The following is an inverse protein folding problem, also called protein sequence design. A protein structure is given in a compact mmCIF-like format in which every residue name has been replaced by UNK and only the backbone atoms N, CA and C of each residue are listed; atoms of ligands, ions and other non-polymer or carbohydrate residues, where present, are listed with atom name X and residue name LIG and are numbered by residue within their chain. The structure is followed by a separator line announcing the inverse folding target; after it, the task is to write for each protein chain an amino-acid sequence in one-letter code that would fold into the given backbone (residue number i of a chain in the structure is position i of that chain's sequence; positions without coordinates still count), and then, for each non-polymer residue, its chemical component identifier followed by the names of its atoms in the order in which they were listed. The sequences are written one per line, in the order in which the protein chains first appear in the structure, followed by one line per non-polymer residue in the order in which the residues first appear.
data_IF_419565050897
#
_entry.id   IF_419565050897
#
_cell.length_a   1.000
_cell.length_b   1.000
_cell.length_c   1.000
_cell.angle_alpha   90.00
_cell.angle_beta   90.00
_cell.angle_gamma   90.00
#
_symmetry.space_group_name_H-M   'P 1'
#
loop_
_entity.id
_entity.type
_entity.pdbx_description
1 polymer ?
#
# COMPACT_ATOMS: atom_id res chain seq x y z
N UNK A 1 -4.06 -2.62 -5.26
CA UNK A 1 -2.68 -1.48 -4.44
C UNK A 1 -1.31 -2.42 -4.29
N UNK A 2 -0.55 -1.49 -3.84
CA UNK A 2 0.69 -1.90 -3.81
C UNK A 2 2.39 -0.91 -4.33
N UNK A 3 2.88 -0.62 -2.71
CA UNK A 3 3.77 -0.16 -2.76
C UNK A 3 5.64 -0.42 -3.24
N UNK A 4 6.26 -0.05 -3.58
CA UNK A 4 7.65 -0.35 -3.96
C UNK A 4 8.16 -0.77 -2.67
N UNK A 5 9.11 -1.59 -2.33
CA UNK A 5 9.80 -2.13 -1.65
C UNK A 5 10.69 -0.37 -0.64
N UNK A 6 10.92 0.10 -1.78
CA UNK A 6 11.91 1.42 -1.20
C UNK A 6 11.37 2.31 -0.13
N UNK A 7 9.59 2.19 -0.58
CA UNK A 7 8.75 3.23 0.18
C UNK A 7 9.31 3.00 1.56
N UNK A 8 9.32 4.49 2.16
CA UNK A 8 10.11 5.26 3.29
C UNK A 8 8.76 5.73 4.83
N UNK A 9 7.90 4.51 5.27
CA UNK A 9 6.87 4.33 6.46
C UNK A 9 7.50 5.09 7.36
N UNK A 10 7.23 6.33 7.83
CA UNK A 10 7.41 7.15 9.25
C UNK A 10 7.13 6.28 10.41
N UNK A 11 7.91 5.97 11.77
CA UNK A 11 7.46 5.08 12.57
C UNK A 11 7.33 5.93 13.64
N UNK A 12 6.28 5.24 15.00
CA UNK A 12 5.89 6.12 15.50
C UNK A 12 6.89 7.00 16.67
N UNK A 13 8.02 6.74 16.78
CA UNK A 13 9.35 7.65 17.46
C UNK A 13 10.26 8.45 16.55
N UNK A 14 9.56 8.25 15.35
CA UNK A 14 10.14 9.26 14.04
C UNK A 14 11.18 9.04 13.14
N UNK A 15 11.38 7.85 13.29
CA UNK A 15 12.18 7.15 12.28
C UNK A 15 12.13 6.44 11.08
N UNK A 16 12.74 6.36 10.14
CA UNK A 16 12.49 5.82 9.41
C UNK A 16 11.86 4.08 8.24
N UNK A 17 11.40 3.80 8.26
CA UNK A 17 11.66 2.02 7.80
C UNK A 17 10.93 2.02 6.22
N UNK A 18 12.17 1.00 5.61
CA UNK A 18 11.19 0.71 4.52
C UNK A 18 10.06 -0.25 4.47
N UNK A 19 9.76 -0.16 3.40
CA UNK A 19 8.17 -1.18 3.65
C UNK A 19 8.62 -2.65 3.25
N UNK A 20 9.82 -2.88 2.67
CA UNK A 20 10.22 -4.46 2.70
C UNK A 20 10.92 -4.71 3.86
N UNK A 21 11.00 -4.11 4.95
CA UNK A 21 11.58 -4.38 5.96
C UNK A 21 10.79 -4.64 7.39
N UNK A 22 9.32 -4.22 7.53
CA UNK A 22 8.20 -4.24 7.84
C UNK A 22 8.27 -5.90 8.70
N UNK A 23 7.45 -5.85 9.42
CA UNK A 23 6.81 -7.40 10.35
C UNK A 23 6.02 -6.29 11.08
N UNK A 24 5.31 -7.30 11.41
CA UNK A 24 3.80 -7.67 12.88
C UNK A 24 4.32 -7.16 13.74
N UNK A 25 3.69 -6.40 14.29
CA UNK A 25 3.82 -5.57 15.45
C UNK A 25 4.37 -4.37 15.39
N UNK A 26 5.18 -4.58 14.28
CA UNK A 26 5.63 -2.83 14.48
C UNK A 26 4.70 -1.44 14.21
N UNK A 27 5.27 -0.47 14.94
CA UNK A 27 4.51 0.76 15.28
C UNK A 27 4.50 1.92 14.02
N UNK A 28 3.63 2.47 13.28
CA UNK A 28 3.67 3.39 12.27
C UNK A 28 3.39 4.42 12.96
N UNK A 29 3.31 5.71 12.63
CA UNK A 29 2.70 6.66 12.74
C UNK A 29 1.60 6.41 11.46
N UNK A 30 0.47 7.16 11.98
CA UNK A 30 -0.83 7.63 10.94
C UNK A 30 -0.49 9.25 11.02
N UNK A 31 -1.89 9.18 9.83
CA UNK A 31 -2.48 10.71 9.84
C UNK A 31 -2.45 11.74 10.50
N UNK A 32 -2.85 11.42 12.22
CA UNK A 32 -3.40 12.08 12.85
C UNK A 32 -2.12 12.14 13.45
N UNK A 33 -0.77 11.88 13.42
CA UNK A 33 0.42 11.56 14.26
C UNK A 33 0.12 10.79 15.39
N UNK A 34 -0.52 9.80 15.86
CA UNK A 34 -0.96 8.71 16.23
C UNK A 34 -0.19 7.42 15.81
N UNK A 35 0.08 6.81 16.82
CA UNK A 35 1.02 5.69 16.73
C UNK A 35 -0.56 4.04 16.67
N UNK A 36 0.16 3.52 15.44
CA UNK A 36 -1.11 2.43 14.71
C UNK A 36 -0.24 1.29 14.46
N UNK A 37 -0.41 -0.19 14.92
CA UNK A 37 0.14 -1.39 15.09
C UNK A 37 0.04 -1.72 13.69
N UNK A 38 1.23 -2.57 12.62
CA UNK A 38 0.92 -3.36 11.73
C UNK A 38 0.33 -4.85 12.20
N UNK A 39 -0.39 -5.27 11.85
CA UNK A 39 -1.16 -6.57 11.44
C UNK A 39 -0.39 -7.68 11.05
N UNK A 40 -0.41 -7.47 9.35
CA UNK A 40 0.02 -8.28 8.60
C UNK A 40 0.95 -7.06 7.09
N UNK A 41 1.48 -7.40 6.88
CA UNK A 41 2.34 -7.10 5.55
C UNK A 41 1.69 -8.41 4.34
N UNK A 42 1.61 -7.69 3.32
CA UNK A 42 1.07 -8.31 2.12
C UNK A 42 2.19 -7.92 1.14
N UNK A 43 2.64 -9.26 0.63
CA UNK A 43 3.49 -9.01 -0.59
C UNK A 43 3.11 -9.71 -1.93
N UNK A 44 3.20 -8.59 -2.77
CA UNK A 44 2.33 -9.06 -4.36
C UNK A 44 4.12 -9.41 -4.61
N UNK A 45 3.91 -11.05 -5.08
CA UNK A 45 5.41 -11.62 -6.39
C UNK A 45 4.60 -11.44 -7.84
N UNK A 46 5.43 -10.70 -8.51
CA UNK A 46 4.79 -10.67 -10.05
C UNK A 46 6.25 -11.70 -10.80
N UNK A 47 5.54 -12.48 -11.44
CA UNK A 47 6.58 -13.16 -12.28
C UNK A 47 7.13 -12.40 -13.44
N UNK A 48 8.51 -12.38 -13.54
CA UNK A 48 9.20 -11.88 -14.99
C UNK A 48 8.51 -12.35 -16.05
N UNK A 49 7.14 -12.37 -16.56
CA UNK A 49 6.92 -12.06 -17.97
C UNK A 49 7.24 -10.66 -18.34
N UNK A 50 7.72 -11.25 -19.75
CA UNK A 50 8.84 -10.16 -20.69
C UNK A 50 7.57 -8.58 -20.71
N UNK A 51 8.54 -8.12 -20.44
CA UNK A 51 8.25 -6.26 -21.07
C UNK A 51 6.44 -6.21 -21.10
N UNK A 52 5.77 -5.95 -20.21
CA UNK A 52 4.67 -5.02 -20.18
C UNK A 52 5.45 -3.29 -20.54
N UNK A 53 5.51 -2.61 -21.16
CA UNK A 53 6.09 -1.74 -21.69
C UNK A 53 5.87 -0.37 -20.79
N UNK A 54 4.66 -0.18 -20.02
CA UNK A 54 4.16 0.47 -19.76
C UNK A 54 3.66 0.67 -18.08
N UNK A 55 4.51 -0.47 -17.37
CA UNK A 55 4.14 -0.39 -15.79
C UNK A 55 5.36 0.27 -15.00
N UNK A 56 5.30 1.67 -15.05
CA UNK A 56 6.40 2.64 -14.37
C UNK A 56 6.22 2.61 -12.72
N UNK A 57 6.78 2.86 -12.11
CA UNK A 57 6.50 3.35 -10.81
C UNK A 57 7.21 4.90 -10.65
N UNK A 58 6.25 5.96 -10.09
CA UNK A 58 6.53 6.76 -10.23
C UNK A 58 6.39 7.15 -8.54
N UNK A 59 7.92 8.47 -8.09
CA UNK A 59 8.01 8.30 -7.15
C UNK A 59 7.97 9.66 -6.75
N UNK A 60 7.30 10.11 -5.36
CA UNK A 60 7.06 11.55 -4.56
C UNK A 60 8.16 11.63 -3.83
N UNK A 61 8.93 12.76 -4.59
CA UNK A 61 9.43 13.89 -4.03
C UNK A 61 8.62 15.07 -3.24
N UNK A 62 8.75 15.07 -2.01
CA UNK A 62 8.40 16.17 -0.79
C UNK A 62 9.11 17.37 -1.12
N UNK A 63 10.10 17.63 -1.17
CA UNK A 63 11.35 18.47 -1.21
C UNK A 63 11.03 19.40 -2.43
N UNK A 64 10.48 18.99 -3.40
CA UNK A 64 10.54 19.55 -4.86
C UNK A 64 8.79 20.35 -4.75
N UNK A 65 8.17 19.63 -3.72
CA UNK A 65 7.32 20.47 -3.64
C UNK A 65 6.42 21.73 -3.09
N UNK A 66 7.76 22.20 -1.98
CA UNK A 66 7.54 22.71 -1.23
C UNK A 66 8.19 24.14 -1.85
N UNK A 67 8.59 24.79 -2.98
CA UNK A 67 9.04 25.99 -3.54
C UNK A 67 7.98 26.82 -4.00
N UNK A 68 6.63 26.07 -3.59
CA UNK A 68 5.24 27.64 -2.88
C UNK A 68 4.67 27.66 -1.83
N UNK A 69 5.26 27.40 -0.78
CA UNK A 69 5.51 27.79 0.44
C UNK A 69 4.86 26.70 1.48
N UNK A 70 5.69 26.30 2.61
CA UNK A 70 5.68 25.94 3.74
C UNK A 70 6.45 25.63 4.85
N UNK A 71 6.81 26.08 5.79
CA UNK A 71 7.64 25.61 6.50
C UNK A 71 7.80 24.54 6.88
N UNK A 72 9.35 23.95 6.48
CA UNK A 72 9.51 22.64 8.17
C UNK A 72 11.66 22.97 7.96
N UNK A 73 12.12 23.46 8.63
CA UNK A 73 13.14 24.23 8.55
C UNK A 73 14.15 22.67 8.60
N UNK A 74 14.32 21.63 8.99
CA UNK A 74 14.83 20.89 9.49
C UNK A 74 15.25 19.30 8.92
N UNK A 75 14.34 19.08 7.50
CA UNK A 75 14.58 18.25 6.88
C UNK A 75 16.18 18.71 5.86
N UNK A 76 17.05 18.17 6.50
CA UNK A 76 18.00 18.60 5.80
C UNK A 76 18.87 17.09 5.14
N UNK A 77 18.98 16.86 3.56
CA UNK A 77 19.43 15.54 3.27
C UNK A 77 18.73 14.50 3.31
N UNK A 78 17.76 14.27 1.89
CA UNK A 78 18.01 13.63 1.01
C UNK A 78 16.82 13.82 -0.42
N UNK A 79 18.01 13.73 -1.66
CA UNK A 79 17.17 14.05 -2.64
C UNK A 79 16.67 12.88 -3.23
N UNK A 80 15.76 11.96 -2.50
CA UNK A 80 15.18 10.76 -2.70
C UNK A 80 13.62 10.40 -2.19
N UNK A 81 12.95 10.08 -2.83
CA UNK A 81 11.29 9.67 -3.19
C UNK A 81 10.90 8.99 -2.03
N UNK A 82 10.60 9.41 -1.41
CA UNK A 82 9.51 8.92 -0.04
C UNK A 82 8.56 7.94 -0.40
N UNK A 83 7.63 8.01 -1.41
CA UNK A 83 6.72 6.87 -1.47
C UNK A 83 7.08 6.77 -2.87
N UNK A 84 7.39 5.38 -3.16
CA UNK A 84 7.18 4.81 -4.66
C UNK A 84 6.21 3.96 -4.69
N UNK A 85 5.67 3.66 -6.01
CA UNK A 85 4.50 2.60 -6.56
C UNK A 85 3.79 3.12 -7.65
N UNK A 86 2.99 2.48 -7.97
CA UNK A 86 1.97 2.49 -9.47
C UNK A 86 1.45 4.39 -9.29
N UNK A 87 1.72 4.37 -10.28
CA UNK A 87 0.87 6.25 -10.77
C UNK A 87 -0.46 6.11 -10.28
N UNK A 88 -1.44 5.11 -10.02
CA UNK A 88 -2.54 4.91 -9.86
C UNK A 88 -2.99 4.27 -8.52
N UNK A 89 -1.82 4.91 -7.82
CA UNK A 89 -2.11 4.85 -6.30
C UNK A 89 -2.33 5.64 -5.79
N UNK A 90 -3.65 5.70 -4.62
CA UNK A 90 -3.87 7.01 -3.66
C UNK A 90 -2.92 7.01 -2.73
N UNK A 91 -2.77 8.62 -2.96
CA UNK A 91 -2.35 9.24 -1.65
C UNK A 91 -3.04 10.17 -0.86
N UNK A 92 -2.95 10.44 0.01
CA UNK A 92 -3.82 11.87 0.65
C UNK A 92 -2.47 12.67 1.27
N UNK A 93 -2.80 13.98 0.62
CA UNK A 93 -2.01 14.86 1.19
C UNK A 93 -2.34 15.89 2.42
N UNK A 94 -2.12 15.90 3.30
CA UNK A 94 -2.52 16.29 4.52
C UNK A 94 -2.87 17.81 4.26
N UNK A 95 -3.38 18.49 4.54
CA UNK A 95 -3.74 19.84 4.45
C UNK A 95 -3.69 21.17 5.78
N UNK A 96 -3.48 22.26 5.66
CA UNK A 96 -3.40 22.88 7.08
C UNK A 96 -4.80 22.54 7.04
N UNK A 97 -5.01 22.66 8.74
CA UNK A 97 -5.97 22.92 9.90
C UNK A 97 -7.17 21.83 9.80
N UNK A 98 -6.66 20.68 9.13
CA UNK A 98 -7.44 19.48 9.00
C UNK A 98 -8.27 19.64 7.78
N UNK A 99 -7.80 19.89 6.64
CA UNK A 99 -8.17 19.92 5.27
C UNK A 99 -7.58 18.93 4.89
N UNK A 100 -7.73 18.31 3.73
CA UNK A 100 -6.75 17.50 3.18
C UNK A 100 -7.10 16.86 1.55
N UNK A 101 -6.35 16.12 0.58
CA UNK A 101 -7.16 15.81 -0.51
C UNK A 101 -6.50 14.21 -0.65
N UNK A 102 -7.30 13.93 -1.47
CA UNK A 102 -6.85 12.79 -1.80
C UNK A 102 -6.49 12.65 -3.68
N UNK A 103 -5.43 12.17 -4.07
CA UNK A 103 -4.90 12.38 -5.66
C UNK A 103 -4.05 11.12 -5.96
N UNK A 104 -3.79 10.81 -7.03
CA UNK A 104 -3.04 9.42 -7.66
C UNK A 104 -1.74 9.87 -7.89
N UNK A 105 -1.00 9.05 -7.53
CA UNK A 105 1.09 9.19 -6.89
C UNK A 105 1.33 9.95 -8.08
N UNK A 106 0.74 9.42 -9.45
CA UNK A 106 1.22 10.34 -10.72
C UNK A 106 0.67 12.18 -10.59
N UNK A 107 -0.20 12.49 -10.10
CA UNK A 107 -0.76 13.95 -9.78
C UNK A 107 0.17 14.47 -8.55
N UNK A 108 0.53 13.99 -7.83
CA UNK A 108 1.05 14.06 -6.86
C UNK A 108 2.82 14.69 -6.74
N UNK A 109 2.99 13.54 -8.02
CA UNK A 109 4.72 13.59 -8.07
C UNK A 109 5.31 14.65 -8.87
N UNK A 110 6.29 15.41 -8.42
CA UNK A 110 6.83 16.62 -9.12
C UNK A 110 7.85 15.80 -10.15
N UNK A 111 7.83 14.38 -10.43
CA UNK A 111 8.88 14.03 -10.80
C UNK A 111 8.40 12.51 -11.63
N UNK A 112 8.55 11.92 -12.82
CA UNK A 112 7.89 10.95 -12.67
C UNK A 112 9.42 9.92 -13.30
N UNK A 113 10.18 9.60 -12.16
CA UNK A 113 11.32 8.61 -12.48
C UNK A 113 10.86 7.65 -12.57
N UNK A 114 10.47 6.66 -13.77
CA UNK A 114 10.05 5.69 -14.65
C UNK A 114 11.15 4.88 -14.42
N UNK A 115 10.91 4.01 -13.34
CA UNK A 115 11.88 3.08 -13.19
C UNK A 115 10.78 1.70 -13.50
N UNK A 116 11.48 0.52 -13.96
CA UNK A 116 10.92 -0.49 -14.19
C UNK A 116 10.36 -1.07 -12.42
N UNK A 117 9.21 -1.28 -13.00
CA UNK A 117 8.45 -2.10 -11.04
C UNK A 117 8.87 -3.03 -10.56
N UNK A 118 9.03 -2.93 -9.15
CA UNK A 118 9.54 -3.97 -8.72
C UNK A 118 9.04 -5.28 -8.88
N UNK A 119 9.65 -6.61 -8.53
CA UNK A 119 8.92 -8.12 -8.84
C UNK A 119 8.32 -7.98 -7.75
N UNK A 120 8.68 -6.98 -6.61
CA UNK A 120 7.44 -7.60 -5.42
C UNK A 120 6.88 -5.23 -4.95
N UNK A 121 5.57 -5.53 -4.75
CA UNK A 121 4.90 -5.04 -3.87
C UNK A 121 4.29 -5.30 -2.81
N UNK A 122 4.06 -4.09 -2.05
CA UNK A 122 4.04 -4.26 -0.50
C UNK A 122 2.65 -3.37 -0.55
N UNK A 123 1.90 -3.80 0.55
CA UNK A 123 0.62 -3.84 1.36
C UNK A 123 0.16 -4.01 2.80
N UNK A 124 -0.18 -2.73 3.45
CA UNK A 124 -0.53 -3.12 4.96
C UNK A 124 -1.71 -3.22 5.17
N UNK A 125 -1.80 -4.24 6.62
CA UNK A 125 -3.10 -4.40 6.94
C UNK A 125 -2.65 -3.87 8.92
N UNK A 126 -3.85 -2.73 9.38
CA UNK A 126 -3.27 -2.37 10.42
C UNK A 126 -3.99 -3.07 11.94
N UNK A 127 -3.89 -3.11 12.51
CA UNK A 127 -4.44 -4.15 13.71
C UNK A 127 -6.14 -3.62 13.95
N UNK A 128 -6.99 -4.52 14.64
CA UNK A 128 -8.62 -4.47 14.34
C UNK A 128 -8.65 -2.76 14.82
N UNK A 129 -8.34 -2.33 15.86
CA UNK A 129 -8.24 -0.89 16.76
C UNK A 129 -7.81 0.48 15.45
N UNK A 130 -6.91 0.09 15.08
CA UNK A 130 -6.61 0.58 13.67
C UNK A 130 -6.88 0.72 12.36
N UNK A 131 -7.81 0.04 12.36
CA UNK A 131 -8.39 -0.18 10.53
C UNK A 131 -8.85 0.97 10.41
N UNK A 132 -8.64 1.65 9.17
CA UNK A 132 -9.72 2.77 8.29
C UNK A 132 -8.77 3.97 8.77
N UNK A 133 -7.16 3.96 9.59
CA UNK A 133 -6.35 4.97 9.28
C UNK A 133 -5.19 4.35 7.84
N UNK A 134 -4.89 5.82 7.89
CA UNK A 134 -3.83 6.29 6.60
C UNK A 134 -2.06 5.94 7.33
N UNK A 135 -1.15 5.64 6.63
CA UNK A 135 -0.04 5.47 7.74
C UNK A 135 0.72 6.19 6.37
N UNK A 136 1.77 7.32 7.84
CA UNK A 136 2.30 8.57 7.59
C UNK A 136 3.85 7.72 6.61
N UNK A 137 3.56 8.27 5.15
CA UNK A 137 5.33 8.28 4.49
C UNK A 137 6.28 9.22 4.91
N UNK A 138 7.22 9.38 5.00
CA UNK A 138 8.36 10.14 5.38
C UNK A 138 7.93 11.35 4.60
N UNK A 139 7.67 12.46 5.15
CA UNK A 139 7.40 13.83 3.75
C UNK A 139 5.82 13.83 3.62
N UNK A 140 4.85 13.67 4.78
CA UNK A 140 4.18 14.57 4.73
C UNK A 140 3.35 14.30 3.55
N UNK A 141 3.31 12.66 3.52
CA UNK A 141 2.34 12.25 2.47
C UNK A 141 1.06 10.84 3.60
N UNK A 142 0.01 10.52 3.26
CA UNK A 142 -0.34 8.96 4.00
C UNK A 142 -0.82 8.37 2.97
N UNK A 143 -0.46 7.41 3.21
CA UNK A 143 -1.20 5.91 1.85
C UNK A 143 -2.28 5.19 2.74
N UNK A 144 -3.13 4.72 1.94
CA UNK A 144 -4.21 3.79 2.91
C UNK A 144 -3.45 2.41 3.04
N UNK A 145 -4.05 1.65 3.92
CA UNK A 145 -3.99 0.36 3.89
C UNK A 145 -5.01 -0.50 3.29
N UNK A 146 -4.94 -2.15 3.17
CA UNK A 146 -5.99 -2.61 2.82
C UNK A 146 -6.86 -3.09 3.61
N UNK A 147 -8.03 -2.81 3.36
CA UNK A 147 -9.35 -2.56 4.20
C UNK A 147 -9.82 -1.26 5.15
N UNK A 148 -9.13 -0.19 4.48
CA UNK A 148 -9.47 1.25 4.98
C UNK A 148 -10.58 1.62 4.98
N UNK A 149 -11.88 1.26 4.53
CA UNK A 149 -13.07 1.61 4.50
C UNK A 149 -13.32 3.05 4.36
N UNK A 150 -12.78 3.88 3.43
CA UNK A 150 -12.78 5.16 2.88
C UNK A 150 -13.73 5.18 1.47
N UNK A 151 -14.59 6.32 1.71
CA UNK A 151 -15.36 6.68 0.48
C UNK A 151 -15.05 7.33 -0.60
N UNK A 152 -13.80 8.32 -0.19
CA UNK A 152 -13.00 9.28 -1.44
C UNK A 152 -13.28 8.53 -3.02
N UNK A 153 -13.78 9.17 -3.37
CA UNK A 153 -13.38 8.82 -4.76
C UNK A 153 -11.97 8.20 -5.78
N UNK A 154 -11.57 8.45 -5.08
CA UNK A 154 -9.58 8.30 -5.52
C UNK A 154 -9.18 6.93 -4.56
N UNK A 155 -10.14 6.51 -3.71
CA UNK A 155 -9.07 5.97 -2.70
C UNK A 155 -10.49 4.71 -2.48
N UNK A 156 -11.34 5.01 -2.82
CA UNK A 156 -12.47 3.79 -2.59
C UNK A 156 -12.10 2.77 -3.70
N UNK A 157 -11.88 1.36 -3.37
CA UNK A 157 -11.51 0.51 -4.20
C UNK A 157 -13.19 -0.94 -3.61
N UNK A 158 -13.57 -1.64 -4.33
CA UNK A 158 -14.57 -2.29 -4.34
C UNK A 158 -14.34 -3.91 -3.31
N UNK A 159 -13.04 -4.58 -3.36
CA UNK A 159 -12.88 -5.36 -2.88
C UNK A 159 -11.37 -4.62 -1.63
N UNK A 160 -10.57 -4.09 -1.91
CA UNK A 160 -9.38 -3.64 -1.34
C UNK A 160 -9.38 -3.15 -0.09
N UNK A 161 -10.77 -2.23 -0.19
CA UNK A 161 -11.23 -1.49 0.54
C UNK A 161 -11.67 -2.06 1.38
N UNK A 162 -12.41 -2.84 1.61
CA UNK A 162 -13.32 -3.84 2.12
C UNK A 162 -12.83 -4.74 2.87
N UNK A 163 -13.58 -5.33 4.64
CA UNK A 163 -13.32 -6.33 4.98
C UNK A 163 -13.30 -7.39 4.40
N UNK A 164 -13.57 -7.56 3.27
CA UNK A 164 -13.19 -8.75 2.18
C UNK A 164 -12.04 -9.32 1.82
N UNK A 165 -11.14 -8.36 1.48
CA UNK A 165 -9.83 -8.77 1.23
C UNK A 165 -8.92 -9.23 2.92
N UNK A 166 -9.19 -8.44 3.94
CA UNK A 166 -8.86 -8.89 5.19
C UNK A 166 -9.38 -10.52 5.46
N UNK A 167 -10.96 -10.57 5.12
CA UNK A 167 -11.12 -11.91 5.59
C UNK A 167 -10.57 -13.28 4.84
N UNK A 168 -10.61 -12.51 3.45
CA UNK A 168 -9.48 -14.06 2.36
C UNK A 168 -7.98 -13.88 3.03
N UNK A 169 -7.09 -12.84 3.42
CA UNK A 169 -5.86 -12.88 3.85
C UNK A 169 -5.91 -13.27 5.58
N UNK A 170 -6.75 -13.69 5.76
CA UNK A 170 -6.90 -14.29 7.38
C UNK A 170 -6.83 -15.62 7.30
N UNK A 171 -7.57 -16.53 6.32
CA UNK A 171 -6.97 -17.61 5.76
C UNK A 171 -5.78 -17.86 5.29
N UNK A 172 -4.83 -17.02 5.17
CA UNK A 172 -3.89 -17.92 4.42
C UNK A 172 -2.98 -18.26 5.49
N UNK A 173 -2.16 -18.69 5.44
CA UNK A 173 -0.86 -19.70 6.52
C UNK A 173 -0.43 -18.94 6.82
N UNK A 174 0.54 -17.18 5.93
CA UNK A 174 1.36 -16.44 6.48
C UNK A 174 0.43 -15.31 7.44
N UNK A 175 -0.59 -15.38 7.21
CA UNK A 175 -0.86 -14.22 8.15
C UNK A 175 -1.22 -15.16 9.91
N UNK A 176 -1.59 -16.13 9.77
CA UNK A 176 -1.37 -16.24 11.33
C UNK A 176 -0.05 -16.62 11.98
N UNK A 177 0.44 -16.83 11.29
CA UNK A 177 2.07 -17.44 11.43
C UNK A 177 2.89 -16.14 11.81
N UNK A 178 3.70 -15.63 11.23
CA UNK A 178 4.26 -14.15 11.39
C UNK A 178 3.59 -13.34 10.78
N UNK A 179 2.35 -12.82 10.13
CA UNK A 179 1.43 -11.90 9.58
C UNK A 179 2.69 -11.37 8.30
N UNK A 180 2.95 -12.12 7.92
CA UNK A 180 3.32 -12.27 6.10
C UNK A 180 2.74 -12.71 5.51
N UNK A 181 2.08 -12.24 4.25
CA UNK A 181 1.35 -13.26 3.38
C UNK A 181 1.88 -12.71 1.88
N UNK A 182 2.99 -13.80 1.43
CA UNK A 182 3.54 -13.89 0.08
C UNK A 182 1.90 -14.04 -0.82
N UNK A 183 1.89 -13.62 -2.09
CA UNK A 183 1.38 -13.52 -2.90
C UNK A 183 1.50 -13.96 -4.85
N UNK A 184 0.76 -14.63 -5.33
CA UNK A 184 1.48 -14.23 -6.53
C UNK A 184 0.71 -13.63 -7.10
N UNK A 185 0.78 -13.20 -8.35
CA UNK A 185 -0.51 -12.44 -9.42
C UNK A 185 -2.02 -13.09 -9.64
N UNK A 186 -1.61 -14.64 -9.93
CA UNK A 186 -2.54 -15.42 -10.37
C UNK A 186 -3.38 -16.03 -9.42
N UNK A 187 -2.88 -15.31 -7.96
CA UNK A 187 -4.26 -15.90 -7.25
C UNK A 187 -5.34 -14.43 -7.08
N UNK A 188 -4.89 -13.55 -7.41
CA UNK A 188 -6.16 -12.68 -7.52
C UNK A 188 -7.16 -12.91 -8.33
N UNK A 189 -8.23 -12.67 -8.16
CA UNK A 189 -9.69 -13.23 -8.57
C UNK A 189 -9.78 -12.12 -9.33
N UNK A 190 -10.70 -11.57 -10.41
CA UNK A 190 -10.78 -10.24 -11.46
C UNK A 190 -12.33 -10.35 -11.71
N UNK A 191 -13.15 -9.74 -11.61
CA UNK A 191 -14.54 -9.80 -11.99
C UNK A 191 -14.45 -9.77 -13.46
N UNK A 192 -15.31 -11.12 -14.35
CA UNK A 192 -15.50 -11.05 -15.98
C UNK A 192 -16.16 -10.12 -16.35
N UNK A 193 -16.07 -8.71 -16.16
CA UNK A 193 -16.72 -7.69 -16.89
C UNK A 193 -15.74 -6.64 -17.31
N UNK A 194 -15.84 -5.41 -18.03
CA UNK A 194 -14.86 -4.73 -18.83
C UNK A 194 -14.25 -4.16 -18.07
N UNK A 195 -14.54 -4.22 -16.51
CA UNK A 195 -14.04 -3.18 -15.25
C UNK A 195 -12.94 -4.38 -15.39
N UNK A 196 -12.52 -5.39 -14.99
CA UNK A 196 -11.75 -6.30 -14.81
C UNK A 196 -11.34 -6.15 -12.89
N UNK A 197 -11.59 -5.99 -12.18
CA UNK A 197 -11.09 -5.19 -10.97
C UNK A 197 -10.95 -6.71 -10.23
N UNK A 198 -10.45 -6.40 -8.81
CA UNK A 198 -9.62 -7.50 -8.11
C UNK A 198 -11.08 -7.59 -7.58
N UNK A 199 -11.51 -9.12 -6.85
CA UNK A 199 -12.83 -8.95 -6.55
C UNK A 199 -12.59 -10.31 -5.62
N UNK A 200 -11.06 -10.74 -4.99
CA UNK A 200 -11.13 -12.33 -4.52
C UNK A 200 -9.70 -12.00 -4.56
N UNK A 201 -9.45 -13.08 -3.16
CA UNK A 201 -7.72 -13.84 -3.66
C UNK A 201 -8.17 -15.20 -3.28
N UNK A 202 -7.50 -16.45 -4.29
CA UNK A 202 -7.63 -17.60 -4.10
C UNK A 202 -6.64 -18.50 -2.92
N UNK A 203 -6.88 -18.61 -2.05
CA UNK A 203 -6.44 -19.40 -1.28
C UNK A 203 -5.54 -20.71 -1.86
N UNK A 204 -4.43 -21.10 -1.91
CA UNK A 204 -3.88 -22.31 -2.85
C UNK A 204 -3.80 -23.48 -1.85
N UNK A 205 -4.26 -23.36 -0.88
CA UNK A 205 -4.71 -24.26 0.22
C UNK A 205 -6.51 -24.94 -0.10
N UNK A 206 -6.87 -24.15 -0.51
CA UNK A 206 -8.73 -24.22 -0.88
C UNK A 206 -8.58 -25.41 -2.14
N UNK A 207 -8.11 -25.74 -3.22
CA UNK A 207 -8.07 -26.33 -4.20
C UNK A 207 -7.92 -27.47 -3.89
N UNK A 208 -7.44 -27.90 -3.14
CA UNK A 208 -7.48 -29.89 -2.74
C UNK A 208 -8.16 -30.18 -2.15
N UNK A 209 -9.37 -29.71 -1.40
CA UNK A 209 -10.12 -29.86 -0.75
C UNK A 209 -12.05 -30.34 -1.46
N UNK A 210 -12.22 -29.45 -2.72
CA UNK A 210 -13.21 -29.82 -3.72
C UNK A 210 -12.44 -31.18 -4.43
N UNK A 211 -11.42 -31.81 -4.69
CA UNK A 211 -11.41 -33.00 -5.76
C UNK A 211 -11.66 -34.43 -4.91
N UNK A 212 -11.92 -34.48 -3.70
CA UNK A 212 -12.29 -35.53 -2.67
C UNK A 212 -13.68 -35.76 -2.60
N UNK A 213 -14.89 -35.26 -3.18
CA UNK A 213 -15.68 -35.37 -2.53
C UNK A 213 -16.57 -35.56 -4.28
N UNK A 214 -16.28 -36.68 -4.88
CA UNK A 214 -16.91 -37.15 -5.88
C UNK A 214 -16.69 -38.56 -6.02
N UNK A 215 -17.81 -39.75 -5.14
CA UNK A 215 -17.84 -40.80 -4.86
C UNK A 215 -19.18 -41.18 -5.51
#
# INVERSE_FOLDING_TARGET
MGWSGDTLLEMADGEAIRVHNLKRGVFLRDESGLSVRVECVVVTTRAHRKRLHDERIVAFDYAKHMSTGACISDFRESHRPTARGHPWNPVHIPGRSGSGCWMYLREASASTEETPMDTETYDLILDKSHRGRLVSVFGNVCIPTLGHNRRDNVVMHPYFGTRAVIDDLEKMPGYQADGRVVLREEQYERTQDITNIVCGIRNPDQSLSDACNVQ
#
